data_IF_499282139000
#
_entry.id   IF_499282139000
#
_cell.length_a   1.000
_cell.length_b   1.000
_cell.length_c   1.000
_cell.angle_alpha   90.00
_cell.angle_beta   90.00
_cell.angle_gamma   90.00
#
_symmetry.space_group_name_H-M   'P 1'
#
loop_
_entity.id
_entity.type
_entity.pdbx_description
1 polymer ?
#
# COMPACT_ATOMS: atom_id res chain seq x y z
N UNK A 1 7.82 -23.50 -9.45
CA UNK A 1 7.02 -22.03 -9.81
C UNK A 1 7.87 -20.97 -9.80
N UNK A 2 8.60 -20.31 -10.55
CA UNK A 2 9.24 -19.10 -9.85
C UNK A 2 8.35 -17.94 -9.32
N UNK A 3 8.29 -17.73 -8.15
CA UNK A 3 7.85 -17.40 -6.83
C UNK A 3 8.37 -15.09 -7.52
N UNK A 4 8.62 -14.71 -8.25
CA UNK A 4 9.31 -13.68 -8.06
C UNK A 4 7.84 -12.96 -7.34
N UNK A 5 9.04 -12.39 -6.04
CA UNK A 5 8.66 -11.86 -4.85
C UNK A 5 7.63 -10.48 -5.30
N UNK A 6 6.80 -10.28 -5.48
CA UNK A 6 5.96 -8.72 -5.83
C UNK A 6 5.76 -8.09 -4.42
N UNK A 7 5.70 -6.71 -4.91
CA UNK A 7 5.78 -5.56 -3.92
C UNK A 7 4.06 -4.64 -4.67
N UNK A 8 3.37 -4.59 -3.54
CA UNK A 8 2.16 -3.88 -4.08
C UNK A 8 2.13 -2.20 -3.22
N UNK A 9 2.01 -1.02 -3.61
CA UNK A 9 1.88 0.15 -2.95
C UNK A 9 0.33 0.17 -3.38
N UNK A 10 -0.10 0.55 -1.94
CA UNK A 10 -1.71 1.31 -2.33
C UNK A 10 -1.64 2.40 -1.46
N UNK A 11 -2.57 3.10 -2.09
CA UNK A 11 -2.77 4.85 -1.78
C UNK A 11 -4.71 4.56 -1.51
N UNK A 12 -4.96 5.21 0.00
CA UNK A 12 -6.25 5.42 0.00
C UNK A 12 -6.77 4.13 1.34
N UNK A 13 -5.64 3.47 1.62
CA UNK A 13 -5.76 2.29 2.20
C UNK A 13 -6.68 2.59 3.50
N UNK A 14 -6.69 3.61 3.98
CA UNK A 14 -7.90 4.06 5.03
C UNK A 14 -9.42 4.51 4.77
N UNK A 15 -9.65 3.96 3.39
CA UNK A 15 -11.03 4.32 2.81
C UNK A 15 -11.83 2.58 3.06
N UNK A 16 -12.85 2.91 2.62
CA UNK A 16 -13.85 1.32 2.62
C UNK A 16 -13.43 0.17 1.92
N UNK A 17 -13.27 0.72 0.62
CA UNK A 17 -12.52 -0.29 -0.36
C UNK A 17 -11.22 -0.47 -0.16
N UNK A 18 -9.95 0.69 0.10
CA UNK A 18 -8.71 0.08 0.26
C UNK A 18 -8.54 -0.53 1.53
N UNK A 19 -9.06 -0.44 2.49
CA UNK A 19 -8.71 -1.32 3.45
C UNK A 19 -9.39 -2.57 3.35
N UNK A 20 -10.52 -3.09 2.82
CA UNK A 20 -10.80 -4.44 2.39
C UNK A 20 -9.88 -5.02 1.49
N UNK A 21 -9.47 -4.24 0.56
CA UNK A 21 -8.03 -4.53 -0.94
C UNK A 21 -6.59 -4.73 0.00
N UNK A 22 -6.30 -4.02 0.88
CA UNK A 22 -5.55 -4.07 2.00
C UNK A 22 -5.32 -5.29 2.61
N UNK A 23 -6.59 -5.49 3.01
CA UNK A 23 -6.18 -7.33 3.94
C UNK A 23 -6.24 -8.26 3.02
N UNK A 24 -6.59 -8.19 1.55
CA UNK A 24 -6.79 -9.03 0.58
C UNK A 24 -4.99 -9.26 0.10
N UNK A 25 -4.27 -8.44 0.25
CA UNK A 25 -3.42 -8.17 -0.18
C UNK A 25 -2.35 -8.94 0.34
N UNK A 26 -2.95 -8.35 2.00
CA UNK A 26 -1.38 -8.89 2.74
C UNK A 26 -1.78 -10.46 3.25
N UNK A 27 -2.73 -11.23 3.02
CA UNK A 27 -3.05 -12.57 2.89
C UNK A 27 -2.53 -13.18 1.29
N UNK A 28 -2.54 -12.24 0.38
CA UNK A 28 -2.06 -13.13 -0.55
C UNK A 28 -0.70 -13.37 -0.83
N UNK A 29 -0.20 -14.61 -1.22
CA UNK A 29 1.12 -14.95 -1.34
C UNK A 29 1.55 -14.51 -2.43
N UNK A 30 1.27 -13.91 -3.63
CA UNK A 30 1.44 -13.11 -4.87
C UNK A 30 2.90 -12.06 -4.07
N UNK A 31 2.42 -11.24 -2.96
CA UNK A 31 3.00 -10.60 -2.18
C UNK A 31 4.16 -10.71 -1.41
N UNK A 32 4.79 -10.02 -1.53
CA UNK A 32 6.34 -10.50 -0.34
C UNK A 32 5.48 -8.91 0.70
N UNK A 33 5.28 -8.04 -0.06
CA UNK A 33 5.37 -6.70 0.91
C UNK A 33 4.12 -5.85 0.45
N UNK A 34 3.84 -5.21 1.32
CA UNK A 34 1.88 -4.35 0.44
C UNK A 34 2.92 -2.99 1.36
N UNK A 35 3.33 -2.33 0.72
CA UNK A 35 3.33 -0.54 1.05
C UNK A 35 2.14 0.15 1.32
N UNK A 36 1.55 0.78 2.14
CA UNK A 36 0.48 1.92 2.52
C UNK A 36 0.73 3.52 2.62
N UNK A 37 0.76 4.36 1.53
CA UNK A 37 0.81 5.20 1.73
C UNK A 37 -0.44 5.83 2.11
N UNK A 38 -0.34 6.62 3.44
CA UNK A 38 -1.23 7.21 4.72
C UNK A 38 -1.09 8.45 4.41
N UNK A 39 -2.24 9.13 5.14
CA UNK A 39 -2.10 11.16 5.93
C UNK A 39 -2.54 10.28 7.24
N UNK A 40 -3.01 8.70 7.69
CA UNK A 40 -2.94 8.68 8.94
C UNK A 40 -2.97 7.38 9.51
N UNK A 41 -1.70 6.97 10.18
CA UNK A 41 -1.99 5.66 11.17
C UNK A 41 -3.18 4.42 10.63
N UNK A 42 -2.85 3.58 10.48
CA UNK A 42 -3.79 2.33 10.28
C UNK A 42 -3.35 1.16 11.23
N UNK A 43 -4.48 1.19 12.06
CA UNK A 43 -4.55 0.04 13.45
C UNK A 43 -4.31 -1.42 12.85
N UNK A 44 -3.66 -1.79 11.93
CA UNK A 44 -3.12 -3.03 11.23
C UNK A 44 -1.74 -3.27 11.54
N UNK A 45 -1.54 -4.16 12.24
CA UNK A 45 -0.06 -5.08 12.30
C UNK A 45 0.23 -6.26 11.50
N UNK A 46 1.49 -6.08 10.38
CA UNK A 46 1.46 -7.36 9.73
C UNK A 46 2.65 -7.55 9.48
N UNK A 47 3.88 -8.60 9.01
CA UNK A 47 4.80 -8.86 9.00
C UNK A 47 4.69 -8.41 7.23
N UNK A 48 4.28 -8.49 6.53
CA UNK A 48 4.43 -8.13 5.03
C UNK A 48 3.52 -6.34 4.87
N UNK A 49 3.56 -5.67 5.85
CA UNK A 49 2.84 -4.84 5.85
C UNK A 49 4.13 -3.19 6.44
N UNK A 50 4.00 -2.41 5.19
CA UNK A 50 5.12 -1.40 5.62
C UNK A 50 4.16 0.12 5.18
N UNK A 51 4.08 1.19 6.52
CA UNK A 51 3.13 2.45 6.71
C UNK A 51 4.06 2.95 6.24
N UNK A 52 3.97 4.23 5.41
CA UNK A 52 4.42 5.43 5.30
C UNK A 52 3.49 6.44 5.26
N UNK A 53 3.92 7.18 6.15
CA UNK A 53 2.98 8.77 6.35
C UNK A 53 3.67 9.59 5.49
N UNK A 54 2.87 9.81 4.56
CA UNK A 54 2.98 10.90 3.77
C UNK A 54 2.18 12.36 3.40
N UNK A 55 2.74 13.21 3.19
CA UNK A 55 2.56 14.75 2.71
C UNK A 55 1.67 14.36 0.92
N UNK A 56 0.70 14.14 0.65
CA UNK A 56 0.26 13.83 -0.75
C UNK A 56 0.26 15.15 -1.43
N UNK A 57 0.25 16.06 -0.98
CA UNK A 57 0.91 17.95 -1.67
C UNK A 57 2.39 17.72 -1.85
N UNK A 58 3.33 16.39 -1.67
CA UNK A 58 4.79 16.76 -2.02
C UNK A 58 5.05 15.12 -1.98
N UNK A 59 4.50 14.62 -3.01
CA UNK A 59 4.66 13.32 -3.02
C UNK A 59 6.28 12.64 -4.31
N UNK A 60 6.73 14.12 -4.67
CA UNK A 60 7.53 13.99 -4.86
C UNK A 60 9.41 13.56 -4.10
N UNK A 61 8.52 13.83 -2.73
CA UNK A 61 9.57 13.60 -1.74
C UNK A 61 9.67 12.03 -1.39
N UNK A 62 8.67 11.23 -2.25
CA UNK A 62 8.90 9.86 -1.94
C UNK A 62 8.66 8.83 -3.02
N UNK A 63 9.36 9.72 -3.86
CA UNK A 63 9.93 8.75 -5.53
C UNK A 63 9.98 7.17 -5.12
N UNK A 64 11.20 7.00 -4.17
CA UNK A 64 11.47 5.64 -3.68
C UNK A 64 10.26 4.91 -3.46
N UNK A 65 9.03 5.48 -2.65
CA UNK A 65 8.00 4.47 -2.07
C UNK A 65 7.20 3.90 -3.47
N UNK A 66 6.99 4.14 -4.78
CA UNK A 66 6.84 4.13 -6.21
C UNK A 66 7.41 2.78 -6.50
N UNK A 67 8.93 2.60 -6.00
CA UNK A 67 9.50 1.27 -6.33
C UNK A 67 9.11 -0.12 -6.09
N UNK A 68 7.96 0.02 -7.10
CA UNK A 68 6.79 -1.72 -6.42
C UNK A 68 6.61 -2.07 -7.90
N UNK A 69 5.89 -3.33 -7.91
CA UNK A 69 5.21 -4.03 -9.11
C UNK A 69 4.12 -3.29 -9.78
N UNK A 70 3.06 -3.34 -8.45
CA UNK A 70 1.62 -2.96 -8.62
C UNK A 70 1.03 -1.55 -8.03
N UNK A 71 0.73 -0.87 -7.78
CA UNK A 71 0.03 -0.15 -7.74
C UNK A 71 -1.73 0.18 -7.91
N UNK A 72 -1.91 0.29 -6.44
CA UNK A 72 -3.15 0.40 -6.49
C UNK A 72 -3.75 1.55 -5.67
N UNK A 73 -4.67 2.39 -6.72
CA UNK A 73 -5.18 4.19 -5.48
C UNK A 73 -6.58 3.58 -5.86
N UNK A 74 -7.11 3.47 -4.18
CA UNK A 74 -8.36 3.33 -3.81
C UNK A 74 -8.84 5.12 -2.90
N UNK A 75 -8.42 5.92 -3.88
CA UNK A 75 -8.54 7.65 -3.18
C UNK A 75 -10.18 8.39 -3.87
N UNK A 76 -10.87 8.28 -3.00
CA UNK A 76 -12.22 9.05 -3.30
C UNK A 76 -11.82 10.44 -3.12
N UNK A 77 -12.32 10.87 -4.11
CA UNK A 77 -12.17 12.41 -4.68
C UNK A 77 -13.91 12.95 -4.26
N UNK A 78 -13.95 13.98 -3.18
CA UNK A 78 -15.21 14.89 -3.13
C UNK A 78 -14.40 15.99 -3.90
#
# INVERSE_FOLDING_TARGET
>A
MNTEKRKALIVGATGLVGNELLRILLQSNTYENVKALVRKPISIKHPKLTQRLVDFNALEKYEEEFAVHDVFCCLVKF
#
